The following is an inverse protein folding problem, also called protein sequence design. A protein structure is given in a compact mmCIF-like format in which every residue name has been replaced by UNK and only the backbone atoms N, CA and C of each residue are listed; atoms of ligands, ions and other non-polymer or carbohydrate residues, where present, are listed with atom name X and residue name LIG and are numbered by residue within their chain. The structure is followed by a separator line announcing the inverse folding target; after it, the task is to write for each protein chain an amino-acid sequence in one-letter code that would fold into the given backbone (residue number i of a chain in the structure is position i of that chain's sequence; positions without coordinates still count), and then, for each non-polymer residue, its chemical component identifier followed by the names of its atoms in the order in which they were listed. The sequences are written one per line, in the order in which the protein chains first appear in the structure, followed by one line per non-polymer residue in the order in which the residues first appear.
data_IF_138028630861
#
_entry.id   IF_138028630861
#
_cell.length_a   1.000
_cell.length_b   1.000
_cell.length_c   1.000
_cell.angle_alpha   90.00
_cell.angle_beta   90.00
_cell.angle_gamma   90.00
#
_symmetry.space_group_name_H-M   'P 1'
#
loop_
_entity.id
_entity.type
_entity.pdbx_description
1 polymer ?
#
# COMPACT_ATOMS: atom_id res chain seq x y z
N UNK A 1 -46.80 -27.66 -11.72
CA UNK A 1 -46.50 -27.29 -11.56
C UNK A 1 -45.46 -26.62 -11.63
N UNK A 2 -45.07 -26.79 -11.16
CA UNK A 2 -44.40 -26.57 -11.53
C UNK A 2 -43.65 -25.87 -11.10
N UNK A 3 -43.32 -25.59 -10.30
CA UNK A 3 -42.69 -25.23 -10.44
C UNK A 3 -41.46 -24.93 -10.26
N UNK A 4 -41.55 -25.28 -10.08
CA UNK A 4 -40.81 -25.28 -9.81
C UNK A 4 -39.48 -24.35 -10.46
N UNK A 5 -39.30 -24.48 -10.44
CA UNK A 5 -38.69 -23.70 -10.86
C UNK A 5 -38.01 -22.68 -9.92
N UNK A 6 -38.64 -22.60 -9.63
CA UNK A 6 -37.79 -21.85 -8.88
C UNK A 6 -36.99 -22.14 -8.61
N UNK A 7 -36.90 -22.04 -8.45
CA UNK A 7 -36.13 -21.92 -8.28
C UNK A 7 -35.15 -21.72 -8.52
N UNK A 8 -34.98 -22.07 -8.48
CA UNK A 8 -34.15 -21.59 -8.62
C UNK A 8 -33.21 -20.63 -8.10
N UNK A 9 -33.16 -20.42 -8.06
CA UNK A 9 -32.75 -19.77 -7.73
C UNK A 9 -32.55 -19.10 -7.59
N UNK A 10 -32.14 -19.53 -7.20
CA UNK A 10 -31.50 -18.87 -6.73
C UNK A 10 -30.87 -19.33 -6.51
N UNK A 11 -30.66 -19.01 -6.13
CA UNK A 11 -29.44 -19.07 -6.32
C UNK A 11 -28.62 -18.17 -6.64
N UNK A 12 -28.51 -17.91 -6.20
CA UNK A 12 -27.87 -17.68 -6.85
C UNK A 12 -27.81 -16.64 -6.07
N UNK A 13 -27.69 -16.46 -6.24
CA UNK A 13 -27.17 -15.83 -6.16
C UNK A 13 -26.18 -15.66 -4.51
N UNK A 14 -26.40 -15.62 -4.78
CA UNK A 14 -25.43 -15.20 -4.25
C UNK A 14 -24.46 -15.64 -4.34
N UNK A 15 -24.09 -15.38 -4.26
CA UNK A 15 -23.22 -15.56 -4.48
C UNK A 15 -22.79 -14.48 -4.58
N UNK A 16 -22.47 -14.01 -4.68
CA UNK A 16 -22.08 -13.22 -5.00
C UNK A 16 -20.91 -12.63 -4.21
N UNK A 17 -21.59 -12.35 -3.45
CA UNK A 17 -21.11 -11.75 -3.40
C UNK A 17 -19.77 -11.77 -2.81
N UNK A 18 -19.22 -11.21 -2.84
CA UNK A 18 -18.48 -11.35 -2.97
C UNK A 18 -17.29 -10.99 -2.81
N UNK A 19 -17.16 -10.28 -2.41
CA UNK A 19 -16.32 -10.48 -2.53
C UNK A 19 -15.77 -9.64 -2.53
N UNK A 20 -15.97 -9.38 -2.22
CA UNK A 20 -15.15 -9.10 -2.26
C UNK A 20 -14.22 -8.56 -2.07
N UNK A 21 -14.01 -8.30 -2.18
CA UNK A 21 -12.99 -8.29 -2.34
C UNK A 21 -12.16 -7.43 -1.76
N UNK A 22 -12.30 -7.64 -0.66
CA UNK A 22 -11.76 -6.26 0.26
C UNK A 22 -10.03 -6.15 -0.01
N UNK A 23 -9.86 -5.35 -0.67
CA UNK A 23 -8.26 -5.26 -1.44
C UNK A 23 -7.39 -4.72 0.21
N UNK A 24 -7.01 -4.97 1.16
CA UNK A 24 -6.14 -3.92 1.50
C UNK A 24 -5.14 -3.44 1.19
N UNK A 25 -4.99 -1.97 1.75
CA UNK A 25 -3.75 -1.68 1.44
C UNK A 25 -2.54 -2.04 1.64
N UNK A 26 -1.02 -1.95 0.90
CA UNK A 26 -0.10 -1.89 1.82
C UNK A 26 0.75 -0.62 1.50
N UNK A 27 1.54 -0.47 2.63
CA UNK A 27 2.17 0.82 2.83
C UNK A 27 3.51 0.62 3.13
N UNK A 28 4.68 1.53 2.98
CA UNK A 28 5.99 1.35 3.74
C UNK A 28 5.76 2.51 4.17
N UNK A 29 6.88 2.66 5.47
CA UNK A 29 7.24 3.77 5.95
C UNK A 29 8.91 3.61 5.78
N UNK A 30 10.00 4.70 5.87
CA UNK A 30 11.10 4.95 5.37
C UNK A 30 11.80 6.39 5.73
N UNK A 31 13.06 6.00 5.09
CA UNK A 31 14.18 6.89 5.13
C UNK A 31 14.94 7.45 3.98
N UNK A 32 15.05 8.48 4.16
CA UNK A 32 15.79 8.74 2.74
C UNK A 32 16.80 9.92 3.08
N UNK A 33 17.54 9.70 2.17
CA UNK A 33 18.49 10.73 2.20
C UNK A 33 18.66 11.97 0.64
N UNK A 34 19.33 13.23 0.78
CA UNK A 34 20.26 13.66 -0.42
C UNK A 34 20.93 14.01 -0.29
N UNK A 35 21.97 14.20 -0.81
CA UNK A 35 23.66 15.20 -0.74
C UNK A 35 23.40 16.11 -1.40
N UNK A 36 24.35 16.80 -1.09
CA UNK A 36 24.96 18.22 -1.15
C UNK A 36 23.93 19.20 -1.67
N UNK A 37 23.09 20.00 -0.27
CA UNK A 37 23.98 19.25 0.83
C UNK A 37 23.13 17.96 1.18
N UNK A 38 23.70 17.41 2.53
CA UNK A 38 22.80 16.19 3.27
C UNK A 38 21.49 16.55 4.02
N UNK A 39 20.07 16.06 3.72
CA UNK A 39 19.35 16.23 3.67
C UNK A 39 18.68 14.74 4.07
N UNK A 40 17.28 14.69 4.44
CA UNK A 40 16.81 13.51 5.35
C UNK A 40 16.00 13.54 5.68
N UNK A 41 14.54 13.00 5.16
CA UNK A 41 13.14 12.59 5.45
C UNK A 41 12.99 11.33 5.79
N UNK A 42 11.47 10.92 6.80
CA UNK A 42 10.76 10.17 6.93
C UNK A 42 9.85 10.05 5.82
N UNK A 43 9.60 9.06 5.11
CA UNK A 43 8.20 9.23 4.37
C UNK A 43 7.32 8.10 4.43
N UNK A 44 6.22 7.87 3.82
CA UNK A 44 5.24 6.69 3.60
C UNK A 44 5.26 6.79 2.33
N UNK A 45 5.04 5.64 2.05
CA UNK A 45 4.79 5.38 0.34
C UNK A 45 3.73 4.07 0.27
N UNK A 46 2.96 3.92 -0.77
CA UNK A 46 1.82 2.74 -1.22
C UNK A 46 2.55 2.07 -1.70
N UNK A 47 2.82 0.90 -1.64
CA UNK A 47 3.72 0.01 -2.12
C UNK A 47 2.98 -1.14 -2.88
N UNK A 48 3.03 -1.35 -4.02
CA UNK A 48 1.73 -2.19 -5.21
C UNK A 48 2.35 -3.86 -5.45
N UNK A 49 3.67 -3.91 -4.56
CA UNK A 49 3.74 -5.33 -5.09
C UNK A 49 3.61 -6.58 -4.00
N UNK A 50 3.82 -6.73 -3.14
CA UNK A 50 3.71 -8.10 -2.80
C UNK A 50 3.99 -7.22 -1.17
N UNK A 51 3.53 -7.02 -0.25
CA UNK A 51 3.63 -6.82 1.03
C UNK A 51 4.49 -6.94 2.24
N UNK A 52 5.94 -6.81 1.67
CA UNK A 52 7.20 -7.12 2.72
C UNK A 52 7.64 -6.14 2.18
N UNK A 53 9.19 -6.00 3.38
CA UNK A 53 9.99 -5.16 2.93
C UNK A 53 10.96 -5.24 2.07
N UNK A 54 11.67 -6.74 1.83
CA UNK A 54 12.37 -6.87 0.90
C UNK A 54 11.49 -6.17 -0.60
N UNK A 55 10.16 -6.30 -0.90
CA UNK A 55 9.52 -5.87 -2.29
C UNK A 55 9.44 -4.58 -2.01
N UNK A 56 9.31 -4.36 -1.05
CA UNK A 56 8.70 -2.26 -0.53
C UNK A 56 10.01 -1.66 -0.80
N UNK A 57 11.33 -2.00 -0.88
CA UNK A 57 12.64 -1.68 -0.87
C UNK A 57 13.09 -1.78 -2.33
N UNK A 58 12.49 -2.59 -2.87
CA UNK A 58 13.18 -3.03 -4.17
C UNK A 58 11.87 -2.06 -5.48
N UNK A 59 11.22 -1.59 -4.73
CA UNK A 59 10.13 -0.96 -5.48
C UNK A 59 10.10 0.98 -5.05
N UNK A 60 10.68 1.45 -4.14
CA UNK A 60 11.01 2.32 -3.58
C UNK A 60 12.00 2.87 -4.07
N UNK A 61 13.20 2.07 -4.04
CA UNK A 61 14.68 2.35 -4.56
C UNK A 61 14.22 3.61 -6.05
N UNK A 62 13.75 3.05 -6.97
CA UNK A 62 13.65 3.67 -8.16
C UNK A 62 13.15 5.24 -8.38
N UNK A 63 11.87 4.90 -7.29
CA UNK A 63 10.73 5.62 -7.10
C UNK A 63 11.60 7.00 -6.90
N UNK A 64 12.29 6.63 -5.68
CA UNK A 64 13.02 7.81 -4.90
C UNK A 64 13.98 8.72 -5.65
N UNK A 65 15.07 7.35 -6.48
CA UNK A 65 15.98 7.86 -7.37
C UNK A 65 15.85 8.83 -8.40
N UNK A 66 14.52 8.93 -9.16
CA UNK A 66 14.31 9.47 -10.05
C UNK A 66 13.89 11.16 -9.22
N UNK A 67 13.59 11.45 -7.95
CA UNK A 67 13.62 13.03 -7.82
C UNK A 67 15.18 13.05 -6.65
N UNK A 68 16.36 12.14 -7.26
CA UNK A 68 17.39 12.73 -6.61
C UNK A 68 17.48 12.32 -5.08
N UNK A 69 16.52 10.82 -4.87
CA UNK A 69 16.56 10.77 -2.99
C UNK A 69 17.38 9.38 -3.18
N UNK A 70 17.91 8.83 -2.31
CA UNK A 70 18.56 7.51 -1.74
C UNK A 70 18.02 6.66 -0.83
N UNK A 71 17.47 5.57 -1.14
CA UNK A 71 16.77 5.51 0.27
C UNK A 71 17.99 4.68 0.63
N UNK A 72 17.47 4.87 2.55
CA UNK A 72 18.34 4.41 3.29
C UNK A 72 17.86 3.11 3.87
N UNK A 73 16.40 3.04 4.42
CA UNK A 73 16.34 2.19 4.87
C UNK A 73 14.46 1.70 4.30
N UNK A 74 14.16 0.58 4.67
CA UNK A 74 12.45 0.59 4.71
C UNK A 74 12.76 0.23 6.53
N UNK A 75 11.54 1.04 7.28
CA UNK A 75 11.33 0.81 8.51
C UNK A 75 10.51 -0.44 9.15
N UNK A 76 9.32 -0.22 8.26
CA UNK A 76 8.06 -1.12 8.25
C UNK A 76 7.11 -1.14 6.82
N UNK A 77 6.28 -2.26 7.08
CA UNK A 77 5.73 -2.24 6.22
C UNK A 77 3.72 -2.59 7.26
N UNK A 78 2.95 -2.36 6.31
CA UNK A 78 1.56 -2.16 7.23
C UNK A 78 0.70 -1.72 6.05
N UNK A 79 -0.21 -2.00 6.84
CA UNK A 79 -1.98 -1.75 6.12
C UNK A 79 -2.40 -0.06 6.28
N UNK A 80 -3.75 0.11 6.07
CA UNK A 80 -4.42 0.89 6.39
C UNK A 80 -4.74 1.26 7.40
N UNK A 81 -4.82 0.77 8.34
CA UNK A 81 -4.63 1.46 9.59
C UNK A 81 -3.52 1.41 10.32
N UNK A 82 -2.48 1.68 9.85
CA UNK A 82 -0.83 2.06 10.37
C UNK A 82 -1.12 3.38 9.48
N UNK A 83 -1.64 4.27 9.17
CA UNK A 83 -1.33 4.96 8.39
C UNK A 83 -1.60 6.97 8.90
N UNK A 84 -2.83 6.71 9.84
CA UNK A 84 -2.96 7.83 10.59
C UNK A 84 -1.77 8.19 11.56
N UNK A 85 -1.06 7.01 12.31
CA UNK A 85 -0.75 7.30 13.27
C UNK A 85 1.02 7.47 12.50
N UNK A 86 1.04 7.81 11.17
CA UNK A 86 2.37 8.63 10.60
C UNK A 86 2.30 8.90 9.87
N UNK A 87 1.32 9.73 9.77
CA UNK A 87 1.23 10.87 8.29
C UNK A 87 1.78 12.49 8.90
N UNK A 88 1.44 12.55 10.29
CA UNK A 88 2.27 13.69 10.91
C UNK A 88 3.35 13.99 10.50
N UNK A 89 3.78 12.64 11.01
CA UNK A 89 5.84 12.16 11.14
C UNK A 89 6.34 12.57 9.47
N UNK A 90 5.22 12.36 8.43
CA UNK A 90 5.53 11.83 7.68
C UNK A 90 5.79 13.74 6.87
N UNK A 91 4.82 14.09 7.08
CA UNK A 91 4.90 15.12 6.51
C UNK A 91 4.51 15.17 5.15
N UNK A 92 4.98 15.93 4.21
CA UNK A 92 5.11 16.53 3.03
C UNK A 92 5.14 15.34 2.34
N UNK A 93 6.01 14.13 3.17
CA UNK A 93 6.68 12.62 2.46
C UNK A 93 5.36 11.79 2.56
N UNK A 94 4.39 12.39 2.97
CA UNK A 94 2.74 11.45 3.00
C UNK A 94 2.73 10.77 1.89
N UNK A 95 2.93 9.66 1.44
CA UNK A 95 2.40 9.17 0.08
C UNK A 95 2.89 10.13 -1.03
N UNK A 96 3.95 10.56 -1.28
CA UNK A 96 4.56 11.54 -2.30
C UNK A 96 5.19 10.55 -3.08
N UNK A 97 5.68 9.74 -2.95
CA UNK A 97 6.78 8.83 -3.76
C UNK A 97 5.86 7.45 -3.89
#
# INVERSE_FOLDING_TARGET
MKNTCLTLLAALTVTLALPAAATAGCYADYKAKQDNPLRLHYGVAQIDDACDAAKAEAELTPRLAAEDWTLLNVLSVFGDEGLDQRKDSAGKFYLRF
#
